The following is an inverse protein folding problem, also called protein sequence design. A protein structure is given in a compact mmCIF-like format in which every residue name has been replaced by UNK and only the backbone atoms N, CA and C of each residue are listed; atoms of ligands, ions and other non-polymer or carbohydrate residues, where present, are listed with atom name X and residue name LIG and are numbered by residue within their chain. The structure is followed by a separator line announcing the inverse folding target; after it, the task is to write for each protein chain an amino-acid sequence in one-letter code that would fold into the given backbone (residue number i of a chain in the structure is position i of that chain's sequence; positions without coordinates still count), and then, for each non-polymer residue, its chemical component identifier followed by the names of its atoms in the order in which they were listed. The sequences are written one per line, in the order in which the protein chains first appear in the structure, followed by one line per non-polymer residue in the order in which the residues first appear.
data_IF_554700192747
#
_entry.id   IF_554700192747
#
_cell.length_a   1.000
_cell.length_b   1.000
_cell.length_c   1.000
_cell.angle_alpha   90.00
_cell.angle_beta   90.00
_cell.angle_gamma   90.00
#
_symmetry.space_group_name_H-M   'P 1'
#
loop_
_entity.id
_entity.type
_entity.pdbx_description
1 polymer ?
#
# COMPACT_ATOMS: atom_id res chain seq x y z
N UNK A 1 19.58 -27.48 -56.66
CA UNK A 1 20.20 -27.57 -57.04
C UNK A 1 20.74 -27.76 -55.68
N UNK A 2 21.46 -29.17 -55.00
CA UNK A 2 21.81 -29.55 -53.75
C UNK A 2 21.15 -29.21 -52.93
N UNK A 3 20.44 -30.37 -52.24
CA UNK A 3 20.50 -31.91 -51.75
C UNK A 3 21.50 -32.24 -50.65
N UNK A 4 20.87 -33.17 -49.50
CA UNK A 4 21.87 -33.90 -48.73
C UNK A 4 21.17 -33.18 -47.34
N UNK A 5 20.99 -34.33 -46.66
CA UNK A 5 20.97 -35.96 -46.49
C UNK A 5 20.62 -36.68 -44.57
N UNK A 6 19.91 -37.24 -44.98
CA UNK A 6 19.10 -38.00 -43.97
C UNK A 6 20.38 -39.34 -43.15
N UNK A 7 20.11 -39.57 -42.21
CA UNK A 7 20.69 -40.96 -41.39
C UNK A 7 19.72 -41.20 -40.43
N UNK A 8 19.08 -42.53 -40.04
CA UNK A 8 18.28 -42.73 -38.75
C UNK A 8 18.96 -43.48 -37.65
N UNK A 9 18.13 -44.01 -36.62
CA UNK A 9 18.68 -44.84 -35.28
C UNK A 9 18.84 -46.20 -35.72
N UNK A 10 19.45 -46.70 -34.54
CA UNK A 10 18.96 -47.94 -34.25
C UNK A 10 18.25 -48.18 -32.46
N UNK A 11 17.93 -49.21 -32.41
CA UNK A 11 16.68 -49.23 -30.90
C UNK A 11 17.67 -50.64 -30.76
N UNK A 12 17.76 -50.72 -28.95
CA UNK A 12 17.83 -52.20 -28.67
C UNK A 12 18.09 -51.88 -26.96
N UNK A 13 16.86 -53.59 -26.75
CA UNK A 13 15.96 -53.85 -25.79
C UNK A 13 16.81 -54.71 -24.79
N UNK A 14 17.03 -54.66 -23.70
CA UNK A 14 17.18 -55.99 -22.55
C UNK A 14 16.88 -55.82 -20.80
N UNK A 15 15.86 -56.21 -20.36
CA UNK A 15 15.61 -56.36 -19.04
C UNK A 15 16.22 -57.16 -18.27
N UNK A 16 16.15 -56.84 -17.12
CA UNK A 16 16.07 -57.81 -15.50
C UNK A 16 16.24 -56.66 -14.32
N UNK A 17 15.24 -56.78 -13.83
CA UNK A 17 15.04 -56.84 -11.89
C UNK A 17 15.66 -58.02 -11.50
N UNK A 18 15.48 -57.76 -10.13
CA UNK A 18 15.09 -57.84 -9.07
C UNK A 18 15.87 -57.37 -7.54
N UNK A 19 15.21 -56.52 -6.86
CA UNK A 19 14.99 -55.93 -5.44
C UNK A 19 16.28 -56.33 -4.47
N UNK A 20 16.40 -54.87 -3.68
CA UNK A 20 17.16 -55.04 -2.43
C UNK A 20 17.02 -53.86 -1.68
N UNK A 21 16.10 -54.10 -0.30
CA UNK A 21 15.73 -52.87 0.33
C UNK A 21 17.03 -52.21 1.33
N UNK A 22 17.17 -50.94 1.04
CA UNK A 22 17.68 -50.54 2.23
C UNK A 22 17.27 -48.78 2.34
N UNK A 23 16.96 -48.59 3.17
CA UNK A 23 17.09 -47.05 4.24
C UNK A 23 16.76 -45.19 3.04
N UNK A 24 15.36 -45.08 3.51
CA UNK A 24 15.75 -43.84 2.67
C UNK A 24 16.15 -42.38 4.03
N UNK A 25 17.25 -42.12 3.66
CA UNK A 25 17.66 -41.00 4.04
C UNK A 25 17.73 -39.78 3.40
N UNK A 26 16.47 -39.05 4.26
CA UNK A 26 15.46 -37.66 3.72
C UNK A 26 16.72 -36.62 3.85
N UNK A 27 17.54 -36.65 2.71
CA UNK A 27 18.04 -35.29 2.65
C UNK A 27 17.57 -34.10 2.46
N UNK A 28 17.52 -33.54 4.24
CA UNK A 28 17.68 -32.06 4.50
C UNK A 28 17.86 -31.02 3.37
N UNK A 29 17.29 -30.64 2.87
CA UNK A 29 17.66 -29.51 1.66
C UNK A 29 17.23 -28.28 2.71
N UNK A 30 18.73 -27.65 2.48
CA UNK A 30 18.93 -26.48 3.59
C UNK A 30 17.73 -25.39 2.92
N UNK A 31 16.80 -24.95 3.71
CA UNK A 31 16.27 -23.47 3.45
C UNK A 31 17.23 -22.19 3.70
N UNK A 32 17.85 -21.86 2.74
CA UNK A 32 18.50 -20.96 3.17
C UNK A 32 17.39 -19.53 2.76
N UNK A 33 17.14 -18.92 3.72
CA UNK A 33 16.70 -18.03 3.65
C UNK A 33 16.62 -16.50 2.79
N UNK A 34 16.58 -16.45 1.60
CA UNK A 34 16.69 -14.91 0.75
C UNK A 34 16.01 -13.83 1.09
N UNK A 35 17.11 -13.20 1.94
CA UNK A 35 16.42 -11.63 2.37
C UNK A 35 16.63 -11.41 1.26
N UNK A 36 15.51 -10.83 0.84
CA UNK A 36 15.46 -9.64 -0.88
C UNK A 36 16.16 -8.45 -0.80
N UNK A 37 17.52 -8.77 -1.05
CA UNK A 37 18.74 -7.81 -1.26
C UNK A 37 17.71 -7.14 -2.96
N UNK A 38 16.73 -6.36 -3.03
CA UNK A 38 16.25 -5.69 -4.45
C UNK A 38 17.45 -5.51 -5.29
N UNK A 39 17.89 -6.27 -6.69
CA UNK A 39 18.31 -5.74 -7.77
C UNK A 39 18.39 -4.62 -7.98
N UNK A 40 18.69 -3.28 -7.81
CA UNK A 40 19.08 -2.21 -7.86
C UNK A 40 19.34 -1.88 -9.31
N UNK A 41 19.38 -2.85 -10.39
CA UNK A 41 19.12 -2.25 -11.69
C UNK A 41 17.49 -2.86 -12.12
N UNK A 42 16.74 -3.48 -11.40
CA UNK A 42 15.29 -3.67 -11.73
C UNK A 42 14.55 -2.47 -11.90
N UNK A 43 13.75 -2.26 -12.90
CA UNK A 43 13.12 -0.76 -12.89
C UNK A 43 11.94 -0.61 -11.33
N UNK A 44 12.24 0.31 -10.76
CA UNK A 44 11.47 0.33 -9.47
C UNK A 44 9.67 0.41 -9.76
N UNK A 45 9.06 -0.45 -9.41
CA UNK A 45 7.51 -0.48 -9.51
C UNK A 45 7.06 1.13 -9.23
N UNK A 46 6.60 1.46 -10.18
CA UNK A 46 5.18 2.39 -10.01
C UNK A 46 4.07 2.35 -8.38
N UNK A 47 4.68 3.25 -7.33
CA UNK A 47 3.68 3.57 -6.34
C UNK A 47 2.89 4.54 -6.16
N UNK A 48 1.25 4.58 -5.97
CA UNK A 48 0.79 5.84 -6.03
C UNK A 48 0.27 5.52 -3.98
N UNK A 49 0.63 7.13 -3.31
CA UNK A 49 -0.62 6.86 -1.73
C UNK A 49 -1.30 8.05 -2.10
N UNK A 50 -2.32 7.06 -1.84
CA UNK A 50 -3.83 7.25 -2.41
C UNK A 50 -4.47 8.02 -0.98
N UNK A 51 -5.00 8.57 -0.31
CA UNK A 51 -5.31 9.77 0.59
C UNK A 51 -7.18 9.57 0.33
N UNK A 52 -8.03 9.23 1.20
CA UNK A 52 -9.25 8.86 0.82
C UNK A 52 -9.97 9.02 2.63
N UNK A 53 -11.29 9.18 2.15
CA UNK A 53 -11.97 8.80 3.74
C UNK A 53 -12.43 7.12 4.14
N UNK A 54 -12.19 7.66 5.50
CA UNK A 54 -12.84 5.65 5.86
C UNK A 54 -14.14 5.82 6.12
N UNK A 55 -14.70 6.76 5.60
CA UNK A 55 -16.45 6.71 4.98
C UNK A 55 -16.67 6.66 3.72
N UNK A 56 -17.72 5.97 3.56
CA UNK A 56 -18.20 5.80 2.07
C UNK A 56 -18.70 6.82 1.01
N UNK A 57 -19.06 7.97 1.99
CA UNK A 57 -19.72 9.47 1.83
C UNK A 57 -21.21 8.71 0.83
N UNK A 58 -22.18 9.80 1.06
CA UNK A 58 -23.35 9.73 0.52
C UNK A 58 -23.75 9.39 -0.52
N UNK A 59 -22.98 9.84 -1.51
CA UNK A 59 -23.55 9.26 -2.91
C UNK A 59 -22.51 8.14 -3.48
N UNK A 60 -23.07 7.13 -3.87
CA UNK A 60 -22.47 6.06 -4.54
C UNK A 60 -21.18 6.04 -5.10
N UNK A 61 -21.09 7.05 -6.26
CA UNK A 61 -20.13 7.48 -6.67
C UNK A 61 -18.69 7.71 -6.65
N UNK A 62 -18.64 8.02 -5.03
CA UNK A 62 -17.06 8.25 -4.40
C UNK A 62 -16.99 6.69 -4.32
N UNK A 63 -17.70 5.73 -3.86
CA UNK A 63 -16.73 4.29 -3.51
C UNK A 63 -16.88 4.05 -4.93
N UNK A 64 -17.44 4.21 -6.23
CA UNK A 64 -17.19 3.87 -7.40
C UNK A 64 -16.19 4.45 -8.29
N UNK A 65 -15.69 5.80 -7.56
CA UNK A 65 -14.27 6.55 -7.62
C UNK A 65 -13.40 5.52 -7.43
N UNK A 66 -13.45 4.97 -6.26
CA UNK A 66 -12.20 4.30 -5.36
C UNK A 66 -11.77 2.96 -5.97
N UNK A 67 -13.40 2.17 -6.62
CA UNK A 67 -13.17 0.82 -7.58
C UNK A 67 -12.10 1.39 -9.15
N UNK A 68 -12.92 2.63 -9.49
CA UNK A 68 -12.69 3.09 -10.79
C UNK A 68 -10.87 2.63 -10.65
N UNK A 69 -10.50 3.62 -9.65
CA UNK A 69 -9.16 4.15 -9.44
C UNK A 69 -8.51 2.60 -9.69
N UNK A 70 -8.89 1.93 -8.26
CA UNK A 70 -7.98 0.31 -8.58
C UNK A 70 -8.09 -0.59 -9.59
N UNK A 71 -8.83 -0.15 -10.58
CA UNK A 71 -9.30 -0.95 -11.98
C UNK A 71 -7.75 -0.35 -13.13
N UNK A 72 -7.87 1.07 -12.70
CA UNK A 72 -6.95 1.57 -13.51
C UNK A 72 -5.29 1.23 -13.27
N UNK A 73 -4.91 1.32 -11.70
CA UNK A 73 -3.95 1.25 -11.20
C UNK A 73 -3.88 -0.70 -11.49
N UNK A 74 -4.62 -1.40 -11.20
CA UNK A 74 -4.21 -3.05 -11.97
C UNK A 74 -3.54 -2.73 -13.18
N UNK A 75 -4.72 -1.78 -14.07
CA UNK A 75 -4.15 -2.00 -15.79
C UNK A 75 -3.08 -1.49 -15.92
N UNK A 76 -2.42 -0.67 -15.11
CA UNK A 76 -1.14 0.00 -15.50
C UNK A 76 0.01 -0.17 -14.30
N UNK A 77 -0.21 -1.53 -13.60
CA UNK A 77 0.89 -2.13 -12.72
C UNK A 77 1.25 -0.99 -11.75
N UNK A 78 0.54 -0.65 -11.44
CA UNK A 78 0.98 0.20 -10.55
C UNK A 78 0.46 -0.19 -8.51
N UNK A 79 1.27 0.03 -7.56
CA UNK A 79 1.16 0.05 -6.48
C UNK A 79 0.27 0.62 -5.61
N UNK A 80 -0.42 0.58 -4.84
CA UNK A 80 -0.73 1.28 -3.77
C UNK A 80 -0.44 1.46 -2.49
N UNK A 81 -0.42 2.68 -2.19
CA UNK A 81 0.68 3.12 -0.33
C UNK A 81 -0.75 4.16 0.16
N UNK A 82 -1.36 3.38 1.26
CA UNK A 82 -2.78 4.42 1.73
C UNK A 82 -2.82 3.86 3.39
N UNK A 83 -3.77 4.74 3.72
CA UNK A 83 -4.03 4.48 5.50
C UNK A 83 -3.88 3.14 6.18
N UNK A 84 -4.18 2.21 5.27
CA UNK A 84 -4.62 0.80 5.85
C UNK A 84 -5.88 0.69 6.50
N UNK A 85 -6.67 1.58 6.28
CA UNK A 85 -7.97 0.99 6.75
C UNK A 85 -9.01 0.08 5.82
N UNK A 86 -10.02 -0.74 6.45
CA UNK A 86 -10.61 -1.85 5.54
C UNK A 86 -11.99 -1.38 5.74
N UNK A 87 -12.67 -0.01 5.71
CA UNK A 87 -13.69 0.37 5.49
C UNK A 87 -13.89 1.93 4.87
N UNK A 88 -15.19 2.12 4.69
CA UNK A 88 -15.24 3.04 3.35
C UNK A 88 -14.00 3.43 2.15
N UNK A 89 -13.47 4.41 1.40
CA UNK A 89 -13.04 4.33 0.24
C UNK A 89 -11.66 4.03 0.40
N UNK A 90 -10.89 3.76 1.80
CA UNK A 90 -9.92 2.98 1.66
C UNK A 90 -10.16 1.52 1.77
N UNK A 91 -11.44 1.05 2.77
CA UNK A 91 -10.91 -0.36 2.19
C UNK A 91 -11.26 -0.87 0.95
N UNK A 92 -12.73 0.20 0.82
CA UNK A 92 -13.04 -0.17 -1.24
C UNK A 92 -12.14 -0.26 -1.96
N UNK A 93 -11.45 0.83 -1.87
CA UNK A 93 -9.87 0.78 -2.90
C UNK A 93 -9.13 -0.30 -2.44
N UNK A 94 -8.77 -0.71 -1.48
CA UNK A 94 -7.55 -1.73 -0.88
C UNK A 94 -8.02 -3.20 -1.34
N UNK A 95 -9.39 -3.82 -1.65
CA UNK A 95 -9.91 -4.70 -1.65
C UNK A 95 -10.32 -4.78 -2.95
N UNK A 96 -10.54 -3.72 -3.94
CA UNK A 96 -10.92 -3.86 -5.35
C UNK A 96 -9.53 -3.93 -5.79
N UNK A 97 -8.21 -3.54 -5.47
CA UNK A 97 -6.88 -3.51 -6.05
C UNK A 97 -6.66 -5.27 -5.93
N UNK A 98 -6.28 -5.66 -4.57
CA UNK A 98 -6.03 -6.96 -3.83
C UNK A 98 -6.91 -7.50 -4.84
N UNK A 99 -8.12 -7.50 -5.29
CA UNK A 99 -8.94 -8.54 -6.02
C UNK A 99 -8.42 -8.68 -7.62
N UNK A 100 -7.79 -7.53 -8.37
CA UNK A 100 -7.60 -7.46 -9.76
C UNK A 100 -5.97 -7.71 -9.50
N UNK A 101 -5.25 -7.58 -8.50
CA UNK A 101 -3.85 -7.32 -8.93
C UNK A 101 -3.06 -8.67 -7.66
N UNK A 102 -3.00 -8.45 -6.65
CA UNK A 102 -2.89 -9.89 -5.69
C UNK A 102 -2.35 -8.92 -4.18
N UNK A 103 -2.09 -9.46 -3.24
CA UNK A 103 -1.84 -8.58 -1.90
C UNK A 103 -0.75 -7.86 -2.06
N UNK A 104 0.25 -7.99 -2.85
CA UNK A 104 1.79 -7.51 -3.24
C UNK A 104 1.52 -6.32 -3.82
N UNK A 105 -0.07 -6.07 -4.20
CA UNK A 105 -0.08 -4.67 -4.74
C UNK A 105 -0.37 -3.63 -4.09
N UNK A 106 -0.80 -3.91 -2.86
CA UNK A 106 -1.19 -3.11 -1.82
C UNK A 106 -0.19 -2.79 -0.40
N UNK A 107 -0.22 -1.62 0.15
CA UNK A 107 0.80 -1.73 1.29
C UNK A 107 0.22 -0.71 1.93
N UNK A 108 -0.79 -0.87 3.05
CA UNK A 108 -1.46 0.02 4.12
C UNK A 108 -0.33 0.54 5.78
N UNK A 109 0.16 1.52 5.79
CA UNK A 109 0.12 2.09 7.08
C UNK A 109 -0.31 2.29 8.15
N UNK A 110 -0.57 2.18 9.28
CA UNK A 110 -1.90 2.03 10.10
C UNK A 110 -0.82 2.63 11.47
N UNK A 111 -1.53 3.38 12.62
CA UNK A 111 -0.75 3.45 13.75
C UNK A 111 -1.14 2.94 14.90
N UNK A 112 -0.68 2.06 15.48
CA UNK A 112 -0.75 1.11 16.64
C UNK A 112 -2.49 1.86 17.28
N UNK A 113 -2.88 3.07 17.67
CA UNK A 113 -3.59 3.50 18.33
C UNK A 113 -5.18 3.14 17.84
N UNK A 114 -4.90 3.41 16.02
CA UNK A 114 -6.13 2.64 15.34
C UNK A 114 -6.36 1.77 14.77
N UNK A 115 -5.53 0.89 15.14
CA UNK A 115 -5.58 -0.94 15.05
C UNK A 115 -6.34 -1.34 16.10
N UNK A 116 -6.48 -0.39 17.30
CA UNK A 116 -7.68 -0.83 18.13
C UNK A 116 -8.92 -0.91 17.60
N UNK A 117 -9.41 0.59 17.25
CA UNK A 117 -10.60 1.44 16.81
C UNK A 117 -11.22 1.02 15.53
N UNK A 118 -10.10 0.58 14.40
CA UNK A 118 -11.05 0.33 13.06
C UNK A 118 -10.99 -1.19 13.43
N UNK A 119 -11.18 -2.30 14.31
CA UNK A 119 -11.06 -3.74 14.48
C UNK A 119 -12.73 -3.91 13.91
N UNK A 120 -12.95 -4.71 13.08
CA UNK A 120 -13.95 -5.28 11.56
C UNK A 120 -13.66 -6.76 11.71
N UNK A 121 -14.61 -7.36 11.02
CA UNK A 121 -14.59 -8.64 10.92
C UNK A 121 -13.05 -9.20 10.47
N UNK A 122 -12.86 -8.33 9.54
CA UNK A 122 -11.41 -8.05 8.40
C UNK A 122 -10.20 -8.55 9.11
N UNK A 123 -9.92 -7.74 10.32
CA UNK A 123 -8.98 -7.82 11.17
C UNK A 123 -8.80 -9.55 11.77
N UNK A 124 -7.70 -10.29 11.13
CA UNK A 124 -7.05 -11.21 11.34
C UNK A 124 -5.96 -10.94 12.55
N UNK A 125 -5.81 -11.76 13.50
CA UNK A 125 -4.71 -11.97 14.57
C UNK A 125 -3.58 -12.45 13.43
N UNK A 126 -2.29 -12.20 13.34
CA UNK A 126 -1.34 -12.62 12.56
C UNK A 126 -1.11 -14.74 13.05
N UNK A 127 -1.42 -15.01 14.37
CA UNK A 127 -1.86 -15.98 14.69
C UNK A 127 -2.76 -17.30 13.90
N UNK A 128 -4.00 -16.49 13.45
CA UNK A 128 -5.12 -16.65 12.84
C UNK A 128 -4.52 -16.74 11.02
N UNK A 129 -4.29 -15.88 10.50
CA UNK A 129 -3.47 -16.08 9.04
C UNK A 129 -2.95 -16.87 8.72
N UNK A 130 -1.57 -16.94 9.66
CA UNK A 130 -1.16 -18.18 9.69
C UNK A 130 -1.29 -19.67 10.07
N UNK A 131 -2.24 -19.98 10.69
CA UNK A 131 -3.18 -20.96 11.10
C UNK A 131 -3.98 -21.54 9.79
N UNK A 132 -4.89 -20.42 9.20
CA UNK A 132 -5.86 -20.33 7.80
C UNK A 132 -4.82 -20.91 7.20
N UNK A 133 -3.42 -20.36 6.59
CA UNK A 133 -2.45 -20.84 5.63
C UNK A 133 -2.61 -21.84 5.92
N UNK A 134 -1.53 -22.49 7.01
CA UNK A 134 -1.36 -23.70 7.36
C UNK A 134 -2.49 -24.91 7.02
N UNK A 135 -3.83 -24.52 7.57
CA UNK A 135 -4.80 -25.71 7.13
C UNK A 135 -4.94 -25.45 5.30
N UNK A 136 -4.91 -24.51 5.03
CA UNK A 136 -5.38 -24.55 3.29
C UNK A 136 -4.06 -25.30 2.96
N UNK A 137 -3.26 -25.38 2.98
CA UNK A 137 -1.64 -26.19 2.84
C UNK A 137 -1.70 -27.73 3.46
N UNK A 138 -2.76 -28.14 4.03
CA UNK A 138 -2.81 -29.47 4.62
C UNK A 138 -1.73 -29.76 6.11
N UNK A 139 -1.45 -28.66 6.60
CA UNK A 139 -1.14 -28.86 7.81
C UNK A 139 -1.81 -29.41 8.67
N UNK A 140 -1.22 -30.01 9.97
CA UNK A 140 -1.59 -30.41 11.36
C UNK A 140 -1.78 -29.11 12.09
N UNK A 141 -2.97 -28.37 12.20
CA UNK A 141 -2.99 -27.36 13.45
C UNK A 141 -3.09 -27.98 14.66
N UNK A 142 -2.77 -28.87 15.12
CA UNK A 142 -2.72 -28.82 16.71
C UNK A 142 -1.68 -28.52 17.43
N UNK A 143 -1.21 -27.15 16.90
CA UNK A 143 -0.58 -26.29 18.41
C UNK A 143 -1.09 -25.03 18.63
N UNK A 144 -2.11 -24.22 17.76
CA UNK A 144 -2.47 -22.93 17.74
C UNK A 144 -3.52 -22.49 18.90
N UNK A 145 -3.49 -22.92 20.29
CA UNK A 145 -5.13 -22.77 20.94
C UNK A 145 -4.41 -22.25 21.97
N UNK A 146 -4.00 -20.81 22.64
CA UNK A 146 -4.06 -20.25 23.75
C UNK A 146 -4.93 -19.03 23.30
N UNK A 147 -5.99 -18.79 24.98
CA UNK A 147 -6.13 -18.27 25.34
C UNK A 147 -6.24 -16.21 25.08
N UNK A 148 -7.61 -15.87 25.13
CA UNK A 148 -8.10 -14.80 25.27
C UNK A 148 -9.98 -14.72 24.58
N UNK A 149 -10.66 -15.20 25.75
CA UNK A 149 -12.01 -14.46 25.91
C UNK A 149 -12.26 -13.39 26.74
N UNK A 150 -12.37 -12.34 26.68
CA UNK A 150 -12.35 -11.61 27.67
C UNK A 150 -13.02 -10.37 26.78
N UNK A 151 -14.38 -9.86 27.52
CA UNK A 151 -15.44 -9.12 26.81
C UNK A 151 -15.41 -7.52 26.86
N UNK A 152 -15.57 -6.98 25.96
CA UNK A 152 -15.43 -5.50 26.09
C UNK A 152 -16.32 -4.84 27.51
N UNK A 153 -15.72 -4.66 28.39
CA UNK A 153 -16.27 -3.29 29.27
C UNK A 153 -15.48 -1.67 28.94
N UNK A 154 -16.48 -1.08 28.76
CA UNK A 154 -16.32 0.25 29.15
C UNK A 154 -16.27 0.74 30.65
N UNK A 155 -15.65 1.69 30.24
CA UNK A 155 -15.35 2.73 30.86
C UNK A 155 -13.71 3.94 31.04
N UNK A 156 -14.10 5.05 31.37
CA UNK A 156 -13.21 6.14 30.50
C UNK A 156 -12.60 6.18 31.91
N UNK A 157 -11.59 6.52 31.50
CA UNK A 157 -10.56 7.82 32.51
C UNK A 157 -9.56 7.60 33.72
N UNK A 158 -8.07 7.80 32.95
CA UNK A 158 -7.62 7.98 34.51
C UNK A 158 -5.75 7.58 34.88
N UNK A 159 -5.34 8.55 34.68
CA UNK A 159 -4.23 8.99 35.37
C UNK A 159 -2.74 7.88 34.43
N UNK A 160 -1.87 9.05 34.11
CA UNK A 160 -0.63 8.65 33.35
C UNK A 160 0.07 7.87 34.20
N UNK A 161 1.03 7.17 33.97
CA UNK A 161 2.78 6.43 34.44
C UNK A 161 3.26 5.91 33.63
N UNK A 162 4.45 6.20 33.67
CA UNK A 162 5.48 5.95 32.83
C UNK A 162 6.24 4.95 33.07
N UNK A 163 6.49 3.72 32.27
CA UNK A 163 7.45 2.94 32.69
C UNK A 163 8.21 2.72 30.92
N UNK A 164 9.66 2.63 31.06
CA UNK A 164 10.27 2.24 30.67
C UNK A 164 10.37 1.40 29.48
N UNK A 165 11.16 1.53 28.21
CA UNK A 165 11.60 1.40 27.13
C UNK A 165 11.91 0.00 26.97
N UNK A 166 11.63 -0.62 26.80
CA UNK A 166 12.45 -2.16 26.41
C UNK A 166 12.07 -2.67 24.78
N UNK A 167 12.53 -2.82 24.14
CA UNK A 167 13.16 -2.89 22.56
C UNK A 167 12.47 -4.01 21.78
N UNK A 168 11.69 -4.63 22.32
CA UNK A 168 10.63 -5.46 21.79
C UNK A 168 9.99 -5.34 20.80
N UNK A 169 9.49 -6.15 19.53
CA UNK A 169 8.33 -5.59 18.40
C UNK A 169 7.11 -5.96 18.96
N UNK A 170 6.47 -4.79 19.57
CA UNK A 170 4.91 -4.74 20.36
C UNK A 170 3.94 -5.43 19.22
N UNK A 171 4.13 -5.66 18.02
CA UNK A 171 3.01 -6.12 16.99
C UNK A 171 2.67 -7.59 17.26
N UNK A 172 3.38 -8.47 18.31
CA UNK A 172 3.28 -9.79 18.57
C UNK A 172 1.32 -10.02 18.69
N UNK A 173 0.89 -9.17 19.12
CA UNK A 173 -0.71 -9.68 19.50
C UNK A 173 -1.80 -8.35 18.97
N UNK A 174 -1.37 -7.46 17.77
CA UNK A 174 -2.53 -7.02 17.15
C UNK A 174 -3.32 -8.10 16.03
N UNK A 175 -4.49 -7.89 15.90
CA UNK A 175 -5.18 -7.81 14.84
C UNK A 175 -4.81 -7.00 13.39
N UNK A 176 -4.30 -7.73 12.27
CA UNK A 176 -4.11 -6.47 11.45
C UNK A 176 -4.86 -6.98 10.21
N UNK A 177 -5.27 -6.20 9.18
CA UNK A 177 -6.44 -6.15 7.84
C UNK A 177 -5.97 -7.65 7.39
N UNK A 178 -6.90 -8.58 7.13
CA UNK A 178 -6.61 -9.86 6.29
C UNK A 178 -6.10 -9.52 4.51
N UNK A 179 -4.68 -9.61 5.15
CA UNK A 179 -3.34 -9.60 3.71
C UNK A 179 -3.99 -9.99 2.73
N UNK A 180 -4.48 -10.97 2.29
CA UNK A 180 -5.22 -11.70 1.22
C UNK A 180 -6.49 -10.74 0.44
N UNK A 181 -7.08 -9.91 1.73
CA UNK A 181 -7.77 -8.83 1.52
C UNK A 181 -7.19 -7.27 1.07
N UNK A 182 -6.57 -7.06 1.89
CA UNK A 182 -5.91 -5.52 1.74
C UNK A 182 -4.80 -5.32 1.52
N UNK A 183 -4.12 -6.29 1.46
CA UNK A 183 -2.41 -6.59 1.19
C UNK A 183 -1.92 -6.30 2.63
N UNK A 184 -0.56 -5.93 2.22
CA UNK A 184 0.24 -5.94 2.96
C UNK A 184 -0.13 -5.08 4.44
N UNK A 185 -0.15 -4.93 6.32
CA UNK A 185 0.43 -3.86 6.61
C UNK A 185 1.14 -3.50 7.23
N UNK A 186 1.73 -2.59 7.56
CA UNK A 186 2.95 -2.17 8.33
C UNK A 186 2.13 -1.44 9.77
N UNK A 187 2.25 -1.63 10.82
CA UNK A 187 1.85 -1.14 11.83
C UNK A 187 3.12 -0.17 12.26
N UNK A 188 2.92 1.16 12.79
CA UNK A 188 3.80 2.49 13.07
C UNK A 188 3.39 2.59 15.02
N UNK A 189 4.24 3.09 15.31
CA UNK A 189 3.96 4.29 16.58
C UNK A 189 2.98 5.55 16.98
N UNK A 190 3.24 6.39 15.69
CA UNK A 190 2.20 7.53 15.62
C UNK A 190 1.95 7.66 14.12
N UNK A 191 1.39 9.03 13.78
CA UNK A 191 0.89 9.54 12.83
C UNK A 191 1.52 10.24 11.98
N UNK A 192 3.00 10.56 12.76
CA UNK A 192 4.00 11.47 12.15
C UNK A 192 4.93 10.33 11.25
N UNK A 193 5.24 9.22 11.84
CA UNK A 193 6.13 8.24 11.39
C UNK A 193 5.06 7.54 9.81
N UNK A 194 3.81 7.48 10.75
CA UNK A 194 2.62 6.65 9.46
C UNK A 194 3.32 7.84 8.02
N UNK A 195 2.69 9.23 8.33
CA UNK A 195 2.75 10.22 7.35
C UNK A 195 4.20 10.14 6.32
N UNK A 196 5.22 9.99 7.35
CA UNK A 196 6.57 9.51 6.59
C UNK A 196 6.62 8.44 5.77
N UNK A 197 6.07 7.15 6.27
CA UNK A 197 6.67 5.86 5.34
C UNK A 197 6.09 5.67 4.58
N UNK A 198 4.68 6.60 4.16
CA UNK A 198 3.42 6.34 3.03
C UNK A 198 4.11 7.38 2.05
N UNK A 199 4.79 8.79 2.75
CA UNK A 199 5.61 9.34 1.35
C UNK A 199 6.91 9.20 0.94
N UNK A 200 7.66 8.81 2.08
CA UNK A 200 9.23 7.81 1.28
C UNK A 200 8.88 6.48 0.41
N UNK A 201 7.67 5.95 0.59
CA UNK A 201 7.43 4.64 -0.27
C UNK A 201 7.39 5.02 -2.11
N UNK A 202 6.42 6.75 -1.94
CA UNK A 202 6.38 7.03 -3.11
C UNK A 202 7.62 7.90 -3.60
N UNK A 203 8.21 8.37 -3.05
CA UNK A 203 9.15 8.60 -3.19
C UNK A 203 10.46 8.56 -3.73
N UNK A 204 10.81 7.05 -2.87
CA UNK A 204 11.61 5.96 -3.65
C UNK A 204 11.27 5.19 -5.03
N UNK A 205 9.88 5.10 -5.48
CA UNK A 205 9.27 4.24 -6.29
C UNK A 205 9.88 4.72 -7.60
N UNK A 206 9.25 4.36 -8.55
CA UNK A 206 9.59 4.32 -10.10
C UNK A 206 8.92 6.00 -10.92
N UNK A 207 9.41 5.65 -11.94
CA UNK A 207 8.80 6.75 -12.32
C UNK A 207 6.54 6.74 -12.57
N UNK A 208 6.24 8.08 -13.10
CA UNK A 208 4.68 8.03 -12.43
C UNK A 208 4.02 7.74 -10.96
N UNK A 209 5.09 7.62 -10.15
CA UNK A 209 4.46 7.54 -8.88
C UNK A 209 4.29 9.14 -8.17
N UNK A 210 2.90 9.17 -7.41
CA UNK A 210 2.76 10.37 -6.39
C UNK A 210 1.66 10.03 -5.75
N UNK A 211 0.52 11.24 -5.56
CA UNK A 211 0.14 11.70 -4.62
C UNK A 211 -1.63 11.41 -4.89
N UNK A 212 -2.19 10.72 -4.58
CA UNK A 212 -3.88 11.25 -5.08
C UNK A 212 -4.80 11.37 -3.99
N UNK A 213 -5.63 12.69 -3.97
CA UNK A 213 -6.44 12.46 -3.14
C UNK A 213 -8.37 12.05 -3.43
N UNK A 214 -8.54 11.09 -2.80
CA UNK A 214 -9.87 10.80 -3.34
C UNK A 214 -10.91 11.05 -2.32
N UNK A 215 -12.29 11.97 -2.22
CA UNK A 215 -13.10 12.34 -1.56
C UNK A 215 -12.87 11.96 0.32
N UNK A 216 -12.68 12.87 1.18
CA UNK A 216 -12.43 12.64 2.28
C UNK A 216 -12.56 13.74 3.26
N UNK A 217 -12.49 13.28 4.21
CA UNK A 217 -12.86 14.48 5.37
C UNK A 217 -11.21 15.13 6.01
N UNK A 218 -11.43 15.86 6.73
CA UNK A 218 -9.89 16.85 7.32
C UNK A 218 -8.94 16.47 7.28
N UNK A 219 -8.68 14.68 7.85
CA UNK A 219 -7.47 13.88 7.88
C UNK A 219 -6.89 13.85 6.46
N UNK A 220 -7.97 13.46 5.70
CA UNK A 220 -7.44 13.58 3.76
C UNK A 220 -7.32 14.58 3.19
N UNK A 221 -7.58 16.08 3.73
CA UNK A 221 -7.03 17.28 3.53
C UNK A 221 -5.75 17.68 4.10
N UNK A 222 -6.14 17.44 5.34
CA UNK A 222 -4.64 17.55 6.05
C UNK A 222 -2.88 17.17 5.42
N UNK A 223 -3.14 15.55 4.65
CA UNK A 223 -2.13 15.01 3.81
C UNK A 223 -2.01 15.78 2.92
N UNK A 224 -3.42 15.88 2.17
CA UNK A 224 -2.86 16.89 0.74
C UNK A 224 -2.56 17.81 0.80
N UNK A 225 -2.51 18.81 1.72
CA UNK A 225 -1.84 20.16 2.12
C UNK A 225 -0.58 19.84 2.32
N UNK A 226 -0.22 18.74 3.22
CA UNK A 226 1.26 18.61 3.38
C UNK A 226 2.13 18.05 2.43
N UNK A 227 1.57 16.95 1.96
CA UNK A 227 2.36 17.07 0.64
C UNK A 227 2.40 17.73 -0.50
N UNK A 228 1.46 18.76 -0.06
CA UNK A 228 1.73 19.63 -1.45
C UNK A 228 2.54 20.99 -1.38
N UNK A 229 2.83 21.06 0.56
CA UNK A 229 3.47 21.75 0.52
C UNK A 229 4.86 21.55 0.66
N UNK A 230 5.34 19.69 1.01
CA UNK A 230 6.32 19.28 0.50
C UNK A 230 6.78 19.58 -0.63
N UNK A 231 5.93 19.34 -1.87
CA UNK A 231 6.73 19.66 -3.22
C UNK A 231 6.83 21.13 -3.66
N UNK A 232 6.36 22.11 -2.92
CA UNK A 232 6.53 23.38 -2.92
C UNK A 232 7.77 23.92 -2.66
N UNK A 233 8.12 23.34 -1.04
CA UNK A 233 9.58 23.23 -0.79
C UNK A 233 10.72 22.75 -0.75
N UNK A 234 10.52 22.16 -2.39
CA UNK A 234 11.47 21.44 -2.89
C UNK A 234 11.86 19.61 -2.19
N UNK A 235 10.80 19.12 -1.04
CA UNK A 235 11.07 17.96 -0.10
C UNK A 235 11.05 17.35 -1.31
N UNK A 236 10.16 17.02 -2.35
CA UNK A 236 10.35 16.20 -3.31
C UNK A 236 9.40 16.89 -4.94
N UNK A 237 9.66 16.22 -5.74
CA UNK A 237 9.48 16.08 -6.93
C UNK A 237 7.96 15.41 -7.49
N UNK A 238 7.25 14.90 -6.60
CA UNK A 238 6.16 13.79 -7.43
C UNK A 238 5.03 14.72 -7.07
N UNK A 239 3.89 14.14 -8.25
CA UNK A 239 3.12 14.83 -8.47
C UNK A 239 1.88 14.44 -7.69
N UNK A 240 1.23 16.06 -7.38
CA UNK A 240 -0.28 15.51 -6.42
C UNK A 240 -1.36 16.02 -7.35
N UNK A 241 -2.52 14.87 -7.07
CA UNK A 241 -3.22 15.26 -7.43
C UNK A 241 -4.83 14.52 -6.69
N UNK A 242 -5.68 15.69 -7.28
CA UNK A 242 -7.23 15.21 -6.58
C UNK A 242 -8.32 14.63 -7.81
N UNK A 243 -8.86 13.57 -7.34
CA UNK A 243 -9.67 13.24 -8.33
C UNK A 243 -11.31 13.38 -7.51
N UNK A 244 -11.52 15.03 -8.67
CA UNK A 244 -12.62 15.97 -8.59
C UNK A 244 -13.94 15.14 -8.86
N UNK A 245 -14.35 14.03 -8.35
CA UNK A 245 -16.25 13.68 -8.56
C UNK A 245 -16.98 14.38 -7.87
N UNK A 246 -18.26 14.49 -8.81
CA UNK A 246 -18.91 15.22 -8.07
C UNK A 246 -18.79 17.14 -7.72
N UNK A 247 -17.73 17.39 -8.40
CA UNK A 247 -16.90 18.77 -7.94
C UNK A 247 -16.77 18.91 -6.66
N UNK A 248 -16.26 17.82 -5.64
CA UNK A 248 -16.39 17.62 -4.16
C UNK A 248 -14.94 18.53 -4.08
N UNK A 249 -13.86 18.83 -4.81
CA UNK A 249 -13.11 19.68 -4.60
C UNK A 249 -13.08 20.78 -5.48
N UNK A 250 -14.22 21.45 -6.24
CA UNK A 250 -14.38 22.94 -6.62
C UNK A 250 -13.84 24.03 -5.52
N UNK A 251 -14.54 23.90 -4.07
CA UNK A 251 -14.28 24.74 -3.07
C UNK A 251 -12.55 25.02 -2.80
N UNK A 252 -12.21 23.86 -2.60
CA UNK A 252 -10.38 23.73 -3.14
C UNK A 252 -9.68 24.53 -3.49
N UNK A 253 -10.17 24.09 -5.34
CA UNK A 253 -9.51 25.29 -6.46
C UNK A 253 -9.98 26.67 -6.17
N UNK A 254 -11.41 27.02 -5.78
CA UNK A 254 -11.77 28.10 -5.67
C UNK A 254 -10.73 29.03 -4.26
N UNK A 255 -10.23 28.07 -3.61
CA UNK A 255 -9.16 28.94 -2.40
C UNK A 255 -7.83 29.24 -3.10
N UNK A 256 -7.45 28.02 -3.71
CA UNK A 256 -6.33 28.29 -4.25
C UNK A 256 -5.90 29.26 -5.30
N UNK A 257 -7.50 29.42 -6.14
CA UNK A 257 -7.01 30.67 -6.85
C UNK A 257 -7.20 32.21 -6.36
N UNK A 258 -8.43 32.20 -5.00
CA UNK A 258 -8.20 33.20 -4.06
C UNK A 258 -6.84 33.34 -3.32
N UNK A 259 -5.59 32.90 -3.43
CA UNK A 259 -4.85 32.48 -2.75
C UNK A 259 -3.64 32.83 -3.50
N UNK A 260 -3.75 33.17 -4.93
CA UNK A 260 -2.73 33.19 -5.85
C UNK A 260 -3.24 34.81 -5.74
N UNK A 261 -4.56 35.12 -5.96
CA UNK A 261 -5.06 36.65 -6.24
C UNK A 261 -4.20 37.59 -5.40
N UNK A 262 -4.49 36.63 -3.98
CA UNK A 262 -3.98 37.88 -2.46
C UNK A 262 -2.86 37.54 -2.09
N UNK A 263 -1.59 37.02 -3.11
CA UNK A 263 -0.35 36.47 -2.80
C UNK A 263 0.28 36.05 -1.59
N UNK A 264 -0.66 35.08 -1.51
CA UNK A 264 0.23 34.03 -0.56
C UNK A 264 0.09 32.77 -1.12
N UNK A 265 -0.25 32.20 -2.44
CA UNK A 265 0.49 31.38 -3.58
C UNK A 265 0.91 32.43 -4.60
N UNK A 266 2.43 31.69 -5.12
CA UNK A 266 2.91 32.36 -6.17
C UNK A 266 2.26 31.48 -7.78
N UNK A 267 2.12 32.47 -8.56
CA UNK A 267 1.57 31.94 -9.75
C UNK A 267 2.09 30.58 -10.26
N UNK A 268 3.69 30.25 -10.37
CA UNK A 268 4.05 29.17 -10.72
C UNK A 268 3.82 28.00 -9.59
N UNK A 269 3.19 28.32 -8.27
CA UNK A 269 3.14 27.02 -7.25
C UNK A 269 1.54 26.27 -7.77
N UNK A 270 0.47 27.31 -8.27
CA UNK A 270 -1.16 27.46 -8.30
C UNK A 270 -1.03 26.11 -9.02
N UNK A 271 -0.32 25.09 -9.82
CA UNK A 271 -0.66 24.04 -10.19
C UNK A 271 0.12 22.82 -9.27
N UNK A 272 0.53 22.92 -8.59
CA UNK A 272 1.31 21.42 -7.35
C UNK A 272 0.19 20.69 -7.58
N UNK A 273 -1.05 20.91 -7.26
CA UNK A 273 -2.24 19.89 -6.86
C UNK A 273 -3.26 20.06 -8.36
N UNK A 274 -3.01 18.86 -9.04
CA UNK A 274 -3.18 18.96 -10.49
C UNK A 274 -4.80 18.56 -10.28
N UNK A 275 -5.63 18.98 -10.85
CA UNK A 275 -7.07 18.61 -11.38
C UNK A 275 -7.69 17.30 -12.08
N UNK A 276 -8.20 16.16 -11.98
CA UNK A 276 -8.77 14.84 -12.56
C UNK A 276 -10.36 14.86 -12.26
N UNK A 277 -10.87 14.28 -13.25
CA UNK A 277 -12.52 14.25 -13.04
C UNK A 277 -12.46 12.56 -13.31
N UNK A 278 -11.39 11.63 -13.38
CA UNK A 278 -11.73 10.38 -13.64
C UNK A 278 -10.19 9.87 -13.59
N UNK A 279 -10.71 8.53 -13.01
CA UNK A 279 -9.53 7.73 -12.53
C UNK A 279 -8.06 7.87 -13.77
N UNK A 280 -8.41 7.38 -14.79
CA UNK A 280 -7.62 7.70 -15.86
C UNK A 280 -6.47 9.14 -15.68
N UNK A 281 -7.50 9.87 -15.93
CA UNK A 281 -7.16 11.25 -15.97
C UNK A 281 -6.10 11.84 -14.67
N UNK A 282 -6.33 11.16 -13.85
CA UNK A 282 -5.56 10.98 -12.27
C UNK A 282 -4.03 10.97 -12.57
N UNK A 283 -4.04 9.30 -13.16
CA UNK A 283 -2.79 8.40 -13.66
C UNK A 283 -1.58 9.24 -14.60
N UNK A 284 -2.40 9.99 -15.40
CA UNK A 284 -2.13 10.78 -16.38
C UNK A 284 -1.49 11.64 -16.30
N UNK A 285 -2.09 12.80 -15.01
CA UNK A 285 -1.88 14.03 -14.68
C UNK A 285 -0.63 14.11 -13.43
N UNK A 286 -0.30 12.73 -13.19
CA UNK A 286 0.75 11.94 -12.02
C UNK A 286 1.50 11.76 -12.97
N UNK A 287 1.38 11.33 -14.20
CA UNK A 287 2.53 10.79 -14.97
C UNK A 287 3.54 11.73 -15.64
N UNK A 288 2.35 12.87 -15.94
CA UNK A 288 2.98 13.88 -17.23
C UNK A 288 3.54 14.95 -16.08
N UNK A 289 3.45 14.94 -14.92
CA UNK A 289 3.53 16.39 -13.76
C UNK A 289 4.82 16.29 -13.81
N UNK A 290 4.98 18.03 -13.86
CA UNK A 290 6.49 18.52 -14.07
C UNK A 290 6.56 19.79 -12.81
N UNK A 291 7.72 19.56 -11.86
CA UNK A 291 7.83 20.29 -10.87
C UNK A 291 7.70 21.88 -11.15
N UNK A 292 6.75 22.21 -10.50
CA UNK A 292 6.36 23.94 -10.65
C UNK A 292 7.33 24.76 -10.46
N UNK A 293 7.23 25.92 -11.54
CA UNK A 293 8.58 26.48 -12.34
C UNK A 293 8.74 27.58 -10.51
N UNK A 294 8.14 27.62 -9.56
CA UNK A 294 8.80 28.46 -8.37
C UNK A 294 8.87 28.00 -6.98
N UNK A 295 9.23 26.43 -7.48
CA UNK A 295 10.01 25.71 -5.92
C UNK A 295 11.04 26.37 -5.36
N UNK A 296 10.62 26.50 -4.17
CA UNK A 296 11.79 27.06 -3.23
C UNK A 296 12.89 25.96 -3.39
N UNK A 297 14.06 26.46 -3.56
CA UNK A 297 15.21 25.39 -3.73
C UNK A 297 15.76 25.13 -2.55
N UNK A 298 15.29 24.87 -1.36
CA UNK A 298 16.01 24.56 -0.42
C UNK A 298 16.66 23.56 0.01
N UNK A 299 17.97 23.62 0.39
CA UNK A 299 18.89 21.99 0.60
C UNK A 299 18.29 21.76 2.30
N UNK A 300 17.81 20.80 2.18
CA UNK A 300 17.57 20.30 3.66
C UNK A 300 18.84 19.13 4.31
N UNK A 301 19.26 19.06 3.66
CA UNK A 301 20.37 18.26 4.29
C UNK A 301 21.58 19.00 4.79
N UNK A 302 21.75 20.44 4.85
CA UNK A 302 22.52 21.28 5.50
C UNK A 302 22.67 21.37 6.95
N UNK A 303 21.33 20.94 7.74
CA UNK A 303 21.22 21.20 9.40
C UNK A 303 22.04 20.26 9.95
#
# INVERSE_FOLDING_TARGET
MESGGASPMPSASRTSTPTATSTVHSNLSQVTSVDDVADPSLPKKTKICVYCGSSPGKNPVYMQAARDLARVMAENNIGLVYGGGTVGLMGELARSLVALAGPDSVHGIIPEALVRYERDPNYTSRTRAAAAQAKAEGGDTRQLVDSTNGEPNSEANGAAETKAADGTDGTDGLAIPAEEVFGKTTVVKDMHTRKRIMAQEVLQAGPGSGFIALSGGYGTFEELLETSTWNQLGIHNKGVCVLNINGFYDGLFAWIRTSVDEGFISEGNSGIIAEAKTAEDAILALRDYKVAPSVLKLSWDKQ
#
